data_IF_534631517877
#
_entry.id   IF_534631517877
#
_cell.length_a   1.000
_cell.length_b   1.000
_cell.length_c   1.000
_cell.angle_alpha   90.00
_cell.angle_beta   90.00
_cell.angle_gamma   90.00
#
_symmetry.space_group_name_H-M   'P 1'
#
loop_
_entity.id
_entity.type
_entity.pdbx_description
1 polymer ?
#
# COMPACT_ATOMS: atom_id res chain seq x y z
N UNK A 1 -4.08 2.10 -6.39
CA UNK A 1 -4.50 2.84 -4.87
C UNK A 1 -5.52 2.14 -3.80
N UNK A 2 -7.07 2.39 -4.55
CA UNK A 2 -7.71 1.96 -3.34
C UNK A 2 -7.66 0.28 -2.63
N UNK A 3 -7.22 -0.74 -3.89
CA UNK A 3 -7.09 -1.94 -3.50
C UNK A 3 -5.74 -2.20 -2.27
N UNK A 4 -4.83 -1.50 -2.38
CA UNK A 4 -3.67 -0.85 -1.58
C UNK A 4 -4.05 -0.67 0.11
N UNK A 5 -5.17 0.53 0.17
CA UNK A 5 -5.38 1.34 1.34
C UNK A 5 -6.79 0.06 1.80
N UNK A 6 -7.35 -0.74 1.05
CA UNK A 6 -8.22 -1.65 1.72
C UNK A 6 -7.55 -2.52 2.05
N UNK A 7 -6.13 -3.22 1.59
CA UNK A 7 -5.32 -4.05 2.78
C UNK A 7 -5.13 -3.92 3.31
N UNK A 8 -4.21 -2.45 3.44
CA UNK A 8 -3.72 -2.02 4.56
C UNK A 8 -5.07 -1.79 5.64
N UNK A 9 -5.90 -1.01 6.10
CA UNK A 9 -7.20 -0.91 6.33
C UNK A 9 -7.79 -2.32 7.09
N UNK A 10 -7.89 -3.46 6.17
CA UNK A 10 -8.31 -4.76 6.91
C UNK A 10 -7.13 -5.28 7.71
N UNK A 11 -5.47 -4.98 7.51
CA UNK A 11 -5.02 -5.52 8.22
C UNK A 11 -4.57 -4.88 9.68
N UNK A 12 -5.00 -3.52 9.44
CA UNK A 12 -4.79 -2.73 10.46
C UNK A 12 -6.08 -3.13 11.68
N UNK A 13 -7.55 -3.38 11.14
CA UNK A 13 -8.80 -3.68 11.91
C UNK A 13 -8.36 -4.59 12.49
N UNK A 14 -8.00 -5.84 11.70
CA UNK A 14 -7.88 -7.59 12.35
C UNK A 14 -6.70 -7.78 13.72
N UNK A 15 -5.98 -6.21 13.42
CA UNK A 15 -4.57 -6.16 14.04
C UNK A 15 -4.85 -5.08 15.21
N UNK A 16 -6.09 -4.28 15.44
CA UNK A 16 -6.24 -3.65 16.42
C UNK A 16 -5.43 -2.32 16.35
N UNK A 17 -4.56 -2.20 15.22
CA UNK A 17 -4.09 -0.58 15.21
C UNK A 17 -4.95 0.27 15.47
N UNK A 18 -4.39 1.46 15.31
CA UNK A 18 -4.63 2.52 15.28
C UNK A 18 -5.79 3.16 14.12
N UNK A 19 -6.78 3.42 13.98
CA UNK A 19 -7.41 3.97 13.10
C UNK A 19 -7.57 5.60 12.95
N UNK A 20 -6.72 6.28 13.60
CA UNK A 20 -6.83 7.76 13.73
C UNK A 20 -6.73 8.36 12.25
N UNK A 21 -7.20 9.35 12.37
CA UNK A 21 -7.69 9.99 10.89
C UNK A 21 -6.36 10.27 10.51
N UNK A 22 -5.31 10.89 11.38
CA UNK A 22 -4.41 11.77 10.65
C UNK A 22 -3.51 10.45 10.25
N UNK A 23 -2.97 9.44 11.00
CA UNK A 23 -2.28 8.08 10.79
C UNK A 23 -2.78 7.82 9.37
N UNK A 24 -3.92 7.41 9.19
CA UNK A 24 -4.74 6.95 7.68
C UNK A 24 -4.40 7.87 6.62
N UNK A 25 -4.35 9.29 7.03
CA UNK A 25 -3.72 10.11 5.76
C UNK A 25 -2.76 9.91 5.41
N UNK A 26 -1.13 10.12 6.56
CA UNK A 26 -0.31 9.77 6.19
C UNK A 26 0.52 8.15 5.94
N UNK A 27 -0.72 7.06 6.00
CA UNK A 27 -0.46 6.05 5.28
C UNK A 27 -0.69 5.73 4.01
N UNK A 28 -1.75 6.87 3.26
CA UNK A 28 -2.15 7.26 1.97
C UNK A 28 -1.32 7.65 1.55
N UNK A 29 -0.94 8.52 2.20
CA UNK A 29 0.10 9.66 1.56
C UNK A 29 1.50 8.68 1.21
N UNK A 30 1.84 7.51 1.88
CA UNK A 30 2.74 6.75 1.76
C UNK A 30 2.74 6.10 0.92
N UNK A 31 1.39 5.34 0.75
CA UNK A 31 1.13 3.86 -0.61
C UNK A 31 1.03 5.29 -1.75
N UNK A 32 0.56 6.58 -1.71
CA UNK A 32 0.72 6.97 -2.99
C UNK A 32 2.45 7.74 -3.58
N UNK A 33 2.67 7.86 -3.01
CA UNK A 33 4.43 7.77 -2.99
C UNK A 33 4.97 7.03 -3.76
N UNK A 34 5.08 6.04 -2.40
CA UNK A 34 5.62 4.29 -2.90
C UNK A 34 5.37 4.16 -4.42
N UNK A 35 3.81 3.88 -4.66
CA UNK A 35 3.22 3.61 -6.12
C UNK A 35 3.94 4.58 -7.05
N UNK A 36 3.75 5.20 -6.84
CA UNK A 36 4.30 6.94 -7.99
C UNK A 36 5.86 6.35 -8.05
N UNK A 37 6.54 6.21 -6.91
CA UNK A 37 8.16 5.86 -7.19
C UNK A 37 8.35 4.73 -8.09
N UNK A 38 7.62 3.48 -7.98
CA UNK A 38 7.67 2.19 -8.37
C UNK A 38 7.01 2.63 -9.72
N UNK A 39 5.80 3.18 -10.43
CA UNK A 39 5.83 3.47 -11.41
C UNK A 39 6.91 4.31 -12.12
N UNK A 40 7.37 5.28 -11.76
CA UNK A 40 8.88 6.13 -12.24
C UNK A 40 9.93 4.92 -12.65
N UNK A 41 10.27 4.20 -12.02
CA UNK A 41 10.98 3.23 -12.31
C UNK A 41 10.55 1.83 -12.84
N UNK A 42 9.31 1.92 -13.79
CA UNK A 42 9.12 1.11 -14.51
C UNK A 42 10.10 1.13 -15.89
N UNK A 43 10.34 0.40 -16.27
CA UNK A 43 11.17 0.04 -17.61
C UNK A 43 10.14 -0.18 -18.58
N UNK A 44 9.17 0.59 -19.39
CA UNK A 44 8.09 0.41 -20.53
C UNK A 44 8.90 -0.37 -21.77
N UNK A 45 10.06 -0.34 -21.86
CA UNK A 45 11.01 -0.99 -22.89
C UNK A 45 10.87 -2.24 -22.72
N UNK A 46 10.87 -2.53 -21.47
CA UNK A 46 11.19 -3.90 -21.02
C UNK A 46 9.92 -4.64 -21.06
N UNK A 47 9.26 -4.26 -21.43
CA UNK A 47 7.40 -4.98 -21.16
C UNK A 47 7.15 -5.97 -21.95
N UNK A 48 6.77 -7.14 -21.87
CA UNK A 48 6.26 -7.93 -22.79
C UNK A 48 4.48 -7.10 -23.68
N UNK A 49 4.89 -8.08 -24.66
CA UNK A 49 3.74 -7.75 -25.29
C UNK A 49 2.36 -7.57 -24.83
N UNK A 50 1.38 -6.44 -24.83
CA UNK A 50 -0.09 -6.56 -24.19
C UNK A 50 0.05 -5.81 -22.86
N UNK A 51 1.36 -5.76 -22.31
CA UNK A 51 1.08 -4.88 -20.88
C UNK A 51 0.63 -3.42 -21.10
N UNK A 52 -0.01 -3.24 -20.06
CA UNK A 52 -0.91 -1.77 -19.43
C UNK A 52 -0.26 -1.56 -18.84
N UNK A 53 -0.34 0.17 -18.70
CA UNK A 53 0.12 0.93 -17.12
C UNK A 53 -1.35 1.02 -16.26
N UNK A 54 -2.07 0.49 -16.52
CA UNK A 54 -3.43 0.08 -15.87
C UNK A 54 -2.99 -1.04 -14.79
N UNK A 55 -2.71 -2.44 -15.40
CA UNK A 55 -2.08 -3.29 -14.83
C UNK A 55 -0.94 -2.98 -13.22
N UNK A 56 0.24 -2.76 -14.43
CA UNK A 56 1.74 -2.36 -13.63
C UNK A 56 1.14 -1.56 -12.27
N UNK A 57 0.28 -0.36 -12.47
CA UNK A 57 -0.39 0.26 -11.71
C UNK A 57 -0.98 -0.27 -9.80
N UNK A 58 -1.96 -1.29 -10.85
CA UNK A 58 -2.68 -2.56 -9.55
C UNK A 58 -1.71 -2.99 -9.36
N UNK A 59 -0.84 -3.93 -10.05
CA UNK A 59 0.33 -4.82 -9.14
C UNK A 59 1.04 -3.93 -8.41
N UNK A 60 1.68 -2.94 -8.82
CA UNK A 60 2.37 -2.44 -7.74
C UNK A 60 1.84 -1.40 -6.36
N UNK A 61 0.86 -0.95 -6.98
CA UNK A 61 -0.32 -1.04 -5.57
C UNK A 61 -0.46 -2.63 -4.60
N UNK A 62 -0.87 -3.56 -4.91
CA UNK A 62 -0.85 -4.70 -4.67
C UNK A 62 0.55 -5.15 -3.68
N UNK A 63 1.43 -4.73 -4.56
CA UNK A 63 3.08 -4.90 -3.77
C UNK A 63 3.37 -3.94 -2.85
N UNK A 64 3.17 -2.59 -2.71
CA UNK A 64 3.51 -1.57 -2.10
C UNK A 64 2.53 -2.17 -0.88
N UNK A 65 1.19 -1.72 -1.00
CA UNK A 65 0.39 -2.59 0.28
C UNK A 65 0.54 -3.78 0.71
N UNK A 66 0.93 -4.50 0.51
CA UNK A 66 1.47 -5.66 1.15
C UNK A 66 3.07 -5.48 1.84
N UNK A 67 3.70 -4.60 1.56
CA UNK A 67 4.94 -4.40 1.89
C UNK A 67 5.04 -3.65 3.05
N UNK A 68 3.95 -2.42 3.55
CA UNK A 68 3.33 -2.24 4.22
C UNK A 68 2.75 -2.51 4.95
N UNK A 69 2.06 -3.93 5.23
CA UNK A 69 1.27 -4.70 5.94
C UNK A 69 2.44 -5.26 6.89
N UNK A 70 3.13 -5.94 6.04
CA UNK A 70 4.89 -6.47 6.40
C UNK A 70 5.63 -5.50 7.67
N UNK A 71 5.52 -4.26 6.80
CA UNK A 71 6.46 -3.40 7.64
C UNK A 71 5.33 -3.37 9.54
N UNK A 72 4.35 -3.48 9.83
CA UNK A 72 3.17 -2.98 10.62
C UNK A 72 3.09 -4.64 11.37
N UNK A 73 3.56 -5.40 11.01
CA UNK A 73 3.43 -6.70 11.64
C UNK A 73 4.12 -6.77 13.04
N UNK A 74 4.88 -5.50 13.20
CA UNK A 74 5.33 -5.07 14.45
C UNK A 74 4.98 -4.12 15.59
N UNK A 75 4.14 -3.46 14.63
CA UNK A 75 3.13 -2.49 15.53
C UNK A 75 2.58 -2.92 16.67
N UNK A 76 2.24 -1.97 17.47
CA UNK A 76 1.53 -2.71 19.04
C UNK A 76 0.25 -2.37 18.50
N UNK A 77 -1.11 -2.99 18.94
CA UNK A 77 -2.06 -2.50 19.09
C UNK A 77 -2.43 -1.42 20.11
N UNK A 78 -3.23 -0.75 19.51
CA UNK A 78 -4.18 0.21 20.54
C UNK A 78 -4.08 -0.63 21.84
N UNK A 79 -4.02 -0.20 22.84
CA UNK A 79 -4.38 -0.33 24.47
C UNK A 79 -5.95 0.14 24.20
N UNK A 80 -6.45 -1.27 25.11
CA UNK A 80 -7.65 -1.49 25.39
C UNK A 80 -7.79 -0.76 26.45
N UNK A 81 -8.31 0.50 27.16
CA UNK A 81 -8.26 0.55 28.69
C UNK A 81 -9.66 0.11 29.35
#
# INVERSE_FOLDING_TARGET
MRLAMDMVMAHRIVRGLSLDRDRITRLRDVVESRVILALEETDAAQMPEGWSWQEAAEKIALQVGLAIVREQKNEPPVPTD
#
